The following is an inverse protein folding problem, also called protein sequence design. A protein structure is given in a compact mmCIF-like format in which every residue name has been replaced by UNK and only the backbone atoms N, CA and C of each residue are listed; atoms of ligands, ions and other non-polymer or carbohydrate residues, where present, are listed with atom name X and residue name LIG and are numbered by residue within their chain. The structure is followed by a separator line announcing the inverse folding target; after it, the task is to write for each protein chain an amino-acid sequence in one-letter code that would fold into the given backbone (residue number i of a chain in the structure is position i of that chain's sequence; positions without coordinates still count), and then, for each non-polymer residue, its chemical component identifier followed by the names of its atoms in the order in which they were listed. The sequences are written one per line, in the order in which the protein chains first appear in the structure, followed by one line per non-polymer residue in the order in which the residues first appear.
data_IF_932843900218
#
_entry.id   IF_932843900218
#
_cell.length_a   1.000
_cell.length_b   1.000
_cell.length_c   1.000
_cell.angle_alpha   90.00
_cell.angle_beta   90.00
_cell.angle_gamma   90.00
#
_symmetry.space_group_name_H-M   'P 1'
#
loop_
_entity.id
_entity.type
_entity.pdbx_description
1 polymer ?
#
# COMPACT_ATOMS: atom_id res chain seq x y z
N UNK A 1 -28.72 7.91 -6.22
CA UNK A 1 -28.64 8.11 -5.26
C UNK A 1 -29.54 7.54 -3.88
N UNK A 2 -30.98 7.91 -4.38
CA UNK A 2 -32.02 7.26 -3.64
C UNK A 2 -31.99 6.10 -2.44
N UNK A 3 -31.55 5.08 -3.47
CA UNK A 3 -31.57 3.63 -3.25
C UNK A 3 -30.76 3.07 -2.07
N UNK A 4 -29.79 3.97 -1.66
CA UNK A 4 -29.00 3.99 -0.45
C UNK A 4 -29.54 4.60 1.03
N UNK A 5 -30.41 5.22 0.53
CA UNK A 5 -31.09 6.25 1.69
C UNK A 5 -31.73 5.43 2.58
N UNK A 6 -32.27 4.50 2.82
CA UNK A 6 -33.94 3.49 3.23
C UNK A 6 -32.66 2.36 4.12
N UNK A 7 -31.74 1.50 3.01
CA UNK A 7 -31.06 0.30 3.27
C UNK A 7 -29.49 0.52 2.84
N UNK A 8 -28.73 -0.04 3.92
CA UNK A 8 -27.25 0.09 3.58
C UNK A 8 -26.94 -0.90 2.68
N UNK A 9 -27.47 -1.73 2.41
CA UNK A 9 -27.28 -2.52 1.28
C UNK A 9 -28.65 -2.84 0.22
N UNK A 10 -28.33 -2.91 -1.08
CA UNK A 10 -29.34 -3.46 -2.42
C UNK A 10 -29.32 -4.44 -2.96
N UNK A 11 -29.73 -5.32 -2.67
CA UNK A 11 -29.31 -7.00 -3.67
C UNK A 11 -29.47 -6.99 -4.73
N UNK A 12 -30.88 -6.18 -5.05
CA UNK A 12 -31.17 -6.33 -6.57
C UNK A 12 -29.99 -5.55 -7.25
N UNK A 13 -29.87 -4.58 -6.97
CA UNK A 13 -29.09 -4.10 -7.75
C UNK A 13 -27.59 -4.63 -7.90
N UNK A 14 -26.66 -4.93 -6.35
CA UNK A 14 -25.91 -6.00 -6.61
C UNK A 14 -25.98 -7.13 -7.72
N UNK A 15 -26.92 -7.69 -7.95
CA UNK A 15 -27.79 -8.61 -8.98
C UNK A 15 -27.18 -8.09 -10.25
N UNK A 16 -27.57 -7.03 -10.60
CA UNK A 16 -27.54 -6.12 -11.88
C UNK A 16 -26.36 -5.49 -12.43
N UNK A 17 -25.41 -5.92 -11.41
CA UNK A 17 -23.84 -5.23 -11.50
C UNK A 17 -23.54 -6.23 -11.70
N UNK A 18 -23.44 -7.37 -11.76
CA UNK A 18 -22.80 -8.73 -11.71
C UNK A 18 -22.62 -9.39 -13.28
N UNK A 19 -23.43 -8.97 -14.58
CA UNK A 19 -23.28 -8.41 -15.91
C UNK A 19 -22.16 -7.59 -16.08
N UNK A 20 -21.73 -7.09 -15.08
CA UNK A 20 -20.41 -6.07 -15.51
C UNK A 20 -19.10 -6.60 -14.99
N UNK A 21 -19.68 -7.57 -14.44
CA UNK A 21 -17.90 -8.10 -13.83
C UNK A 21 -17.18 -8.92 -14.71
N UNK A 22 -15.79 -8.93 -14.48
CA UNK A 22 -14.86 -9.83 -14.83
C UNK A 22 -14.11 -10.50 -13.76
N UNK A 23 -13.36 -11.57 -14.49
CA UNK A 23 -12.91 -12.38 -13.73
C UNK A 23 -10.68 -12.01 -13.17
N UNK A 24 -10.66 -11.60 -12.43
CA UNK A 24 -9.25 -11.35 -12.11
C UNK A 24 -8.01 -12.25 -11.78
N UNK A 25 -8.93 -13.44 -11.80
CA UNK A 25 -8.53 -15.17 -11.44
C UNK A 25 -6.99 -15.45 -12.21
N UNK A 26 -6.01 -16.05 -11.89
CA UNK A 26 -5.01 -15.77 -12.58
C UNK A 26 -4.24 -17.07 -12.09
N UNK A 27 -2.66 -17.40 -12.38
CA UNK A 27 -2.22 -17.87 -11.41
C UNK A 27 -1.41 -17.33 -10.14
N UNK A 28 -0.37 -17.80 -9.56
CA UNK A 28 0.71 -17.07 -8.92
C UNK A 28 1.35 -15.97 -9.37
N UNK A 29 1.44 -14.79 -8.78
CA UNK A 29 2.21 -13.48 -9.60
C UNK A 29 1.13 -13.21 -10.36
N UNK A 30 -0.04 -13.18 -10.75
CA UNK A 30 -0.89 -12.58 -11.54
C UNK A 30 -1.24 -10.97 -10.45
N UNK A 31 -1.12 -9.94 -11.28
CA UNK A 31 -1.30 -8.59 -10.72
C UNK A 31 -2.79 -8.33 -11.49
N UNK A 32 -3.15 -7.64 -10.09
CA UNK A 32 -4.73 -7.00 -10.50
C UNK A 32 -4.39 -5.65 -9.93
N UNK A 33 -4.24 -4.29 -11.01
CA UNK A 33 -3.99 -3.41 -10.87
C UNK A 33 -5.06 -2.45 -11.24
N UNK A 34 -5.79 -1.54 -10.24
CA UNK A 34 -6.90 -0.51 -10.62
C UNK A 34 -7.24 0.74 -9.69
N UNK A 35 -8.11 1.53 -10.54
CA UNK A 35 -7.96 2.88 -9.59
C UNK A 35 -8.97 3.33 -8.82
N UNK A 36 -9.02 4.21 -7.74
CA UNK A 36 -9.80 3.55 -6.99
C UNK A 36 -11.83 4.40 -7.14
N UNK A 37 -11.57 4.56 -8.32
CA UNK A 37 -13.10 4.33 -9.25
C UNK A 37 -13.62 2.89 -9.92
N UNK A 38 -12.51 1.93 -9.24
CA UNK A 38 -13.21 0.67 -9.84
C UNK A 38 -14.36 -0.20 -8.58
N UNK A 39 -15.05 -0.67 -9.10
CA UNK A 39 -15.85 -1.31 -8.11
C UNK A 39 -15.68 -2.47 -8.24
N UNK A 40 -15.00 -3.46 -7.11
CA UNK A 40 -14.35 -4.72 -7.42
C UNK A 40 -15.02 -5.73 -6.30
N UNK A 41 -14.98 -7.00 -6.00
CA UNK A 41 -15.44 -8.13 -5.16
C UNK A 41 -14.06 -9.32 -4.56
N UNK A 42 -14.17 -9.96 -3.40
CA UNK A 42 -13.79 -10.95 -3.72
C UNK A 42 -14.81 -11.82 -4.12
N UNK A 43 -14.37 -12.60 -4.92
CA UNK A 43 -14.76 -14.24 -4.91
C UNK A 43 -15.21 -15.56 -3.84
N UNK A 44 -16.19 -16.15 -3.91
CA UNK A 44 -16.13 -16.73 -3.25
C UNK A 44 -15.45 -18.02 -3.30
N UNK A 45 -14.75 -18.63 -2.16
CA UNK A 45 -13.68 -19.86 -2.34
C UNK A 45 -14.32 -21.25 -2.15
N UNK A 46 -14.41 -21.81 -3.41
CA UNK A 46 -16.05 -22.95 -3.13
C UNK A 46 -15.52 -24.66 -3.03
N UNK A 47 -13.65 -24.19 -2.89
CA UNK A 47 -13.37 -25.74 -2.86
C UNK A 47 -12.95 -25.92 -1.36
N UNK A 48 -13.69 -27.20 -1.17
CA UNK A 48 -13.56 -28.13 -0.16
C UNK A 48 -11.81 -27.58 0.79
N UNK A 49 -11.27 -26.97 1.26
CA UNK A 49 -10.11 -26.51 2.05
C UNK A 49 -9.27 -25.51 0.87
N UNK A 50 -9.95 -25.20 0.27
CA UNK A 50 -9.37 -24.05 -0.97
C UNK A 50 -8.59 -22.91 0.14
N UNK A 51 -7.70 -22.12 -0.01
CA UNK A 51 -7.31 -20.80 -0.11
C UNK A 51 -6.86 -20.42 -1.03
N UNK A 52 -6.78 -19.05 -0.74
CA UNK A 52 -6.28 -17.90 -1.74
C UNK A 52 -5.45 -17.04 -1.02
N UNK A 53 -4.11 -17.18 -1.50
CA UNK A 53 -3.39 -16.16 -0.75
C UNK A 53 -3.23 -14.62 -1.82
N UNK A 54 -3.54 -13.26 -1.20
CA UNK A 54 -3.25 -12.08 -1.79
C UNK A 54 -2.58 -11.27 -0.92
N UNK A 55 -1.60 -10.54 -1.75
CA UNK A 55 -1.25 -9.11 -1.11
C UNK A 55 -1.55 -7.89 -2.12
N UNK A 56 -1.74 -7.14 -0.84
CA UNK A 56 -2.52 -5.54 -1.31
C UNK A 56 -1.36 -4.66 -0.80
N UNK A 57 -1.23 -3.98 -2.24
CA UNK A 57 -0.62 -2.39 -2.41
C UNK A 57 -1.30 -1.63 -2.86
N UNK A 58 -1.60 -0.38 -2.52
CA UNK A 58 -1.82 0.74 -2.40
C UNK A 58 -1.21 1.85 -2.40
N UNK A 59 -0.85 2.79 -3.92
CA UNK A 59 0.19 4.02 -4.01
C UNK A 59 -1.01 5.00 -4.45
N UNK A 60 -0.21 6.08 -3.60
CA UNK A 60 -0.44 7.51 -3.86
C UNK A 60 0.02 8.45 -4.62
N UNK A 61 -0.67 9.42 -5.16
CA UNK A 61 0.34 10.30 -5.79
C UNK A 61 1.44 11.04 -4.64
N UNK A 62 2.78 11.36 -4.85
CA UNK A 62 3.67 11.67 -4.35
C UNK A 62 3.20 13.41 -3.73
N UNK A 63 3.52 13.62 -2.29
CA UNK A 63 2.93 14.94 -1.77
C UNK A 63 1.04 15.09 -1.42
N UNK A 64 0.74 13.90 -1.79
CA UNK A 64 -0.84 14.32 -1.16
C UNK A 64 -0.35 13.32 0.15
N UNK A 65 -0.65 14.03 0.96
CA UNK A 65 0.05 13.36 3.03
C UNK A 65 -1.16 13.10 3.74
N UNK A 66 -2.44 13.97 2.99
CA UNK A 66 -3.54 13.42 3.30
C UNK A 66 -4.29 12.79 3.36
N UNK A 67 -4.27 11.63 2.39
CA UNK A 67 -4.38 10.68 1.97
C UNK A 67 -3.13 9.08 2.47
N UNK A 68 -2.66 9.50 3.17
CA UNK A 68 -1.59 8.79 3.84
C UNK A 68 -2.54 7.59 4.43
N UNK A 69 -2.61 6.08 4.51
CA UNK A 69 -3.01 5.26 5.39
C UNK A 69 -2.22 4.66 6.58
N UNK A 70 -1.33 4.54 6.51
CA UNK A 70 -0.38 3.84 7.04
C UNK A 70 -0.19 5.11 8.52
N UNK A 71 -0.31 4.59 9.58
CA UNK A 71 -0.05 5.05 11.06
C UNK A 71 1.49 4.69 11.50
N UNK A 72 2.57 5.58 10.92
CA UNK A 72 3.71 4.93 11.26
C UNK A 72 4.56 4.88 12.67
N UNK A 73 3.65 6.35 13.47
CA UNK A 73 3.67 5.98 14.99
C UNK A 73 3.01 4.43 15.56
N UNK A 74 2.88 3.52 14.70
CA UNK A 74 2.38 2.98 15.48
C UNK A 74 3.35 1.57 15.11
N UNK A 75 4.14 1.52 14.14
CA UNK A 75 4.71 0.32 13.11
C UNK A 75 6.21 0.97 13.67
N UNK A 76 6.83 1.83 14.47
CA UNK A 76 8.26 2.44 15.11
C UNK A 76 8.74 1.25 15.10
N UNK A 77 7.88 0.00 15.76
CA UNK A 77 8.89 -1.04 16.13
C UNK A 77 9.07 -2.44 15.31
N UNK A 78 8.62 -2.38 14.32
CA UNK A 78 8.87 -3.45 12.90
C UNK A 78 9.93 -3.40 12.94
N UNK A 79 10.43 -4.83 12.01
CA UNK A 79 12.01 -4.77 11.61
C UNK A 79 12.36 -4.12 10.40
N UNK A 80 12.56 -2.71 10.47
CA UNK A 80 12.87 -1.67 9.60
C UNK A 80 14.44 -2.17 8.97
N UNK A 81 15.37 -2.63 9.86
CA UNK A 81 16.37 -2.68 9.16
C UNK A 81 16.51 -3.76 8.16
N UNK A 82 15.71 -4.62 8.22
CA UNK A 82 15.45 -5.57 6.99
C UNK A 82 15.13 -4.60 5.28
N UNK A 83 14.81 -3.30 5.44
CA UNK A 83 14.09 -2.70 4.62
C UNK A 83 15.66 -1.31 4.26
N UNK A 84 15.61 -0.40 5.43
CA UNK A 84 17.13 0.35 5.44
C UNK A 84 18.24 -0.39 4.77
N UNK A 85 18.84 -1.39 5.66
CA UNK A 85 20.00 -1.75 4.99
C UNK A 85 20.24 -2.35 4.01
N UNK A 86 18.81 -2.33 3.01
CA UNK A 86 18.93 -3.15 1.28
C UNK A 86 17.98 -2.26 0.22
N UNK A 87 17.34 -1.12 1.09
CA UNK A 87 16.32 -0.21 -0.16
C UNK A 87 17.17 0.98 -0.89
N UNK A 88 16.85 1.02 -1.97
CA UNK A 88 17.29 2.04 -2.65
C UNK A 88 16.33 3.80 -2.07
N UNK A 89 16.32 4.39 -2.15
CA UNK A 89 15.96 5.57 -1.82
C UNK A 89 14.44 5.96 -2.56
N UNK A 90 14.38 5.13 -4.02
CA UNK A 90 13.19 5.52 -4.43
C UNK A 90 12.12 3.89 -4.00
N UNK A 91 12.57 3.33 -3.09
CA UNK A 91 11.91 2.25 -2.76
C UNK A 91 12.06 2.67 -1.19
N UNK A 92 12.21 3.47 -0.56
CA UNK A 92 12.78 4.21 0.79
C UNK A 92 11.15 5.05 0.74
N UNK A 93 11.39 5.71 -0.27
CA UNK A 93 10.45 6.85 -0.61
C UNK A 93 9.04 6.63 -0.82
N UNK A 94 8.87 5.36 -1.22
CA UNK A 94 7.72 4.51 -1.24
C UNK A 94 7.24 4.17 0.70
N UNK A 95 8.15 4.34 1.19
CA UNK A 95 7.06 4.50 2.61
C UNK A 95 7.45 5.85 3.06
N UNK A 96 7.60 6.86 2.86
CA UNK A 96 7.60 7.93 2.99
C UNK A 96 9.04 8.53 3.89
N UNK A 97 10.33 8.10 3.47
CA UNK A 97 11.46 8.51 3.35
C UNK A 97 11.57 9.68 2.67
N UNK A 98 12.25 10.93 3.03
CA UNK A 98 11.96 11.71 1.96
C UNK A 98 13.35 11.56 1.00
N UNK A 99 13.56 12.37 -0.34
CA UNK A 99 14.63 11.86 -1.19
C UNK A 99 15.87 12.33 -0.85
N UNK A 100 17.10 11.74 -1.10
CA UNK A 100 18.01 12.62 -1.28
C UNK A 100 17.49 13.79 -2.16
N UNK A 101 18.49 14.79 -1.13
CA UNK A 101 18.24 16.63 -1.53
C UNK A 101 17.34 17.09 -0.73
N UNK A 102 16.62 16.54 -0.13
CA UNK A 102 15.33 16.93 0.39
C UNK A 102 16.06 17.49 1.73
N UNK A 103 15.47 18.82 1.84
CA UNK A 103 15.13 19.99 2.84
C UNK A 103 15.39 19.43 4.38
N UNK A 104 14.53 17.82 4.59
CA UNK A 104 14.67 17.35 5.94
C UNK A 104 16.14 16.98 6.37
N UNK A 105 17.06 16.28 5.31
CA UNK A 105 18.28 16.04 5.56
C UNK A 105 19.71 16.64 5.71
N UNK A 106 19.39 17.17 6.86
CA UNK A 106 20.22 17.68 7.18
C UNK A 106 21.58 17.08 8.08
N UNK A 107 22.22 17.29 8.80
CA UNK A 107 23.75 16.41 8.97
C UNK A 107 23.19 15.58 10.94
N UNK A 108 22.32 16.83 10.79
CA UNK A 108 21.83 16.25 11.98
C UNK A 108 20.86 14.98 11.97
N UNK A 109 19.88 15.40 11.25
CA UNK A 109 18.64 14.19 10.97
C UNK A 109 19.52 13.22 9.96
N UNK A 110 20.31 13.28 9.29
CA UNK A 110 21.59 12.55 8.63
C UNK A 110 21.46 11.55 9.64
N UNK A 111 22.50 11.80 10.79
CA UNK A 111 23.29 11.37 11.86
C UNK A 111 22.38 10.78 13.14
N UNK A 112 20.86 11.11 13.50
CA UNK A 112 20.37 10.30 13.88
C UNK A 112 19.76 9.74 13.24
N UNK A 113 19.63 9.37 12.08
CA UNK A 113 19.07 8.47 11.31
C UNK A 113 20.01 6.91 10.95
N UNK A 114 21.38 7.26 11.12
CA UNK A 114 22.40 6.40 11.11
C UNK A 114 22.50 5.53 12.44
N UNK A 115 22.00 6.31 13.54
CA UNK A 115 22.35 5.80 14.67
C UNK A 115 20.93 4.43 15.13
N UNK A 116 19.78 5.05 14.62
CA UNK A 116 18.86 4.32 14.19
C UNK A 116 19.04 3.29 13.43
N UNK A 117 19.62 3.42 12.25
CA UNK A 117 19.92 2.62 11.93
C UNK A 117 21.12 2.19 11.06
N UNK A 118 22.06 1.59 12.26
CA UNK A 118 23.91 1.42 11.58
C UNK A 118 24.27 0.90 10.66
N UNK A 119 23.71 0.26 9.82
CA UNK A 119 24.12 -0.56 8.59
C UNK A 119 23.27 -0.13 7.33
N UNK A 120 22.97 0.77 7.25
CA UNK A 120 22.19 2.04 6.12
C UNK A 120 23.24 2.24 5.59
N UNK A 121 23.08 1.92 4.00
CA UNK A 121 24.05 3.21 3.93
C UNK A 121 23.09 4.09 2.89
N UNK A 122 23.90 5.08 3.71
CA UNK A 122 23.45 6.37 3.39
C UNK A 122 24.51 7.59 2.51
N UNK A 123 24.98 6.76 1.57
CA UNK A 123 26.02 7.55 0.64
C UNK A 123 25.65 8.15 -0.58
N UNK A 124 23.97 8.25 -0.59
CA UNK A 124 23.39 8.98 -1.60
C UNK A 124 22.78 9.80 -1.08
N UNK A 125 22.17 10.25 0.48
CA UNK A 125 21.87 11.38 1.14
C UNK A 125 23.13 12.27 2.05
N UNK A 126 24.72 12.06 1.58
CA UNK A 126 25.58 12.67 2.20
C UNK A 126 26.13 13.40 1.55
#
# INVERSE_FOLDING_TARGET
MKRFLKHREDLQHQKELRKFERSAAGPAGTLLAYGIDVFHRGTNLTEPGGYRYAMTSCFKKAGNDAIGYTSWPWHFAKPWHKIFEHATPDQLNCFGVPLPGDPFWTEETLSLAQLRYPNWDMSEYS
#
